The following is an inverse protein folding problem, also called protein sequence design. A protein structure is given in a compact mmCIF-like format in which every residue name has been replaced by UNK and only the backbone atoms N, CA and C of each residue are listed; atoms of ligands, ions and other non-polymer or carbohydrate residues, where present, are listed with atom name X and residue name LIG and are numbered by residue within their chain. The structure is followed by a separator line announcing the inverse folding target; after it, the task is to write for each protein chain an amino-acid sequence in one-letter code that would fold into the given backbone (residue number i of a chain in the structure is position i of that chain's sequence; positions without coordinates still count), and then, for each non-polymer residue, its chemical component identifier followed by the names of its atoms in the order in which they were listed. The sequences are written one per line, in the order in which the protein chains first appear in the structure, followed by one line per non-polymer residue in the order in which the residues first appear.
data_IF_321102912890
#
_entry.id   IF_321102912890
#
_cell.length_a   1.000
_cell.length_b   1.000
_cell.length_c   1.000
_cell.angle_alpha   90.00
_cell.angle_beta   90.00
_cell.angle_gamma   90.00
#
_symmetry.space_group_name_H-M   'P 1'
#
loop_
_entity.id
_entity.type
_entity.pdbx_description
1 polymer ?
#
# COMPACT_ATOMS: atom_id res chain seq x y z
N UNK A 1 14.34 30.70 30.45
CA UNK A 1 15.19 29.79 29.95
C UNK A 1 14.87 29.30 29.57
N UNK A 2 15.70 29.03 28.12
CA UNK A 2 15.87 28.26 26.95
C UNK A 2 15.50 27.33 27.21
N UNK A 3 15.19 25.83 27.06
CA UNK A 3 15.74 24.81 27.50
C UNK A 3 16.52 23.77 26.17
N UNK A 4 17.79 23.75 26.17
CA UNK A 4 18.84 23.67 24.74
C UNK A 4 18.47 21.71 25.35
N UNK A 5 18.59 21.76 23.50
CA UNK A 5 18.05 20.18 23.73
C UNK A 5 19.40 19.72 21.97
N UNK A 6 19.93 18.81 22.24
CA UNK A 6 20.85 17.89 21.62
C UNK A 6 19.93 17.53 20.15
N UNK A 7 20.63 17.78 19.06
CA UNK A 7 19.78 16.52 18.04
C UNK A 7 20.24 15.20 17.77
N UNK A 8 19.58 14.72 17.88
CA UNK A 8 19.72 13.16 17.76
C UNK A 8 20.59 12.20 16.64
N UNK A 9 20.48 13.19 15.52
CA UNK A 9 20.99 12.78 13.83
C UNK A 9 22.53 13.07 13.83
N UNK A 10 23.04 14.28 14.56
CA UNK A 10 24.48 14.83 14.58
C UNK A 10 25.11 15.67 15.68
N UNK A 11 24.07 15.44 16.58
CA UNK A 11 24.80 15.44 18.49
C UNK A 11 25.04 17.42 18.72
N UNK A 12 24.54 18.14 17.55
CA UNK A 12 24.42 19.51 17.41
C UNK A 12 23.80 20.34 18.53
N UNK A 13 23.78 21.38 18.91
CA UNK A 13 23.21 22.09 20.24
C UNK A 13 22.15 22.69 19.10
N UNK A 14 20.96 22.60 19.49
CA UNK A 14 19.51 23.10 19.21
C UNK A 14 18.65 23.70 20.18
N UNK A 15 18.51 24.73 20.22
CA UNK A 15 17.20 25.56 21.07
C UNK A 15 15.43 25.27 20.80
N UNK A 16 15.01 24.72 21.86
CA UNK A 16 13.83 24.08 21.71
C UNK A 16 12.97 24.88 20.90
N UNK A 17 12.45 24.69 20.19
CA UNK A 17 11.33 25.24 19.26
C UNK A 17 11.74 25.50 17.73
N UNK A 18 12.64 25.08 17.12
CA UNK A 18 12.96 25.14 16.03
C UNK A 18 12.70 23.56 15.69
N UNK A 19 11.65 23.55 13.78
CA UNK A 19 11.03 22.71 13.13
C UNK A 19 12.57 21.20 12.68
N UNK A 20 13.73 22.45 12.10
CA UNK A 20 14.99 21.87 11.19
C UNK A 20 16.06 21.95 12.26
N UNK A 21 17.22 21.13 12.32
CA UNK A 21 18.43 20.94 12.63
C UNK A 21 19.08 22.16 12.12
N UNK A 22 19.78 23.20 12.28
CA UNK A 22 20.59 24.22 10.94
C UNK A 22 21.56 23.70 10.87
N UNK A 23 22.11 22.23 11.38
CA UNK A 23 23.61 21.74 11.15
C UNK A 23 23.71 20.60 9.93
N UNK A 24 22.35 19.91 10.55
CA UNK A 24 21.90 18.62 9.27
C UNK A 24 20.62 18.11 9.13
N UNK A 25 20.06 19.30 9.05
CA UNK A 25 18.73 19.44 7.91
C UNK A 25 17.71 18.23 8.93
N UNK A 26 18.32 17.42 9.95
CA UNK A 26 17.28 16.69 10.58
C UNK A 26 16.08 17.09 10.92
N UNK A 27 14.78 16.81 10.91
CA UNK A 27 13.61 17.18 11.02
C UNK A 27 13.23 17.09 12.85
N UNK A 28 13.42 17.61 13.69
CA UNK A 28 13.63 17.65 15.16
C UNK A 28 12.54 16.73 15.66
N UNK A 29 12.07 15.69 16.05
CA UNK A 29 10.90 15.19 16.19
C UNK A 29 9.99 16.27 17.07
N UNK A 30 9.20 16.89 17.03
CA UNK A 30 8.87 17.35 15.87
C UNK A 30 9.43 16.90 14.75
N UNK A 31 8.72 15.77 14.36
CA UNK A 31 8.93 14.91 13.18
C UNK A 31 9.53 13.74 13.68
N UNK A 32 9.36 12.47 13.40
CA UNK A 32 9.40 11.25 13.62
C UNK A 32 10.13 10.87 12.13
N UNK A 33 11.04 9.87 11.97
CA UNK A 33 11.94 9.28 10.89
C UNK A 33 11.48 7.96 11.29
N UNK A 34 12.00 7.30 9.61
CA UNK A 34 11.63 6.41 9.06
C UNK A 34 12.93 5.44 9.27
N UNK A 35 13.17 3.88 10.01
CA UNK A 35 13.96 3.10 9.69
C UNK A 35 14.12 3.00 8.05
N UNK A 36 15.36 2.41 7.79
CA UNK A 36 15.55 1.10 6.21
C UNK A 36 15.84 0.50 7.40
N UNK A 37 15.20 -0.69 7.15
CA UNK A 37 15.45 -2.23 7.24
C UNK A 37 16.44 -2.76 6.47
N UNK A 38 17.58 -2.75 6.33
CA UNK A 38 18.65 -2.85 5.57
C UNK A 38 18.55 -4.84 5.91
N UNK A 39 17.91 -5.60 4.76
CA UNK A 39 18.13 -7.04 4.75
C UNK A 39 19.90 -7.36 4.81
N UNK A 40 20.32 -7.71 5.99
CA UNK A 40 21.72 -8.66 5.73
C UNK A 40 21.40 -9.93 5.73
N UNK A 41 21.55 -10.98 4.86
CA UNK A 41 21.82 -12.28 5.00
C UNK A 41 22.50 -13.33 5.51
N UNK A 42 22.20 -14.06 6.22
CA UNK A 42 22.62 -15.61 6.15
C UNK A 42 22.02 -16.35 7.02
N UNK A 43 22.54 -17.99 6.41
CA UNK A 43 21.81 -18.79 7.44
C UNK A 43 21.03 -19.84 6.74
N UNK A 44 21.48 -20.55 5.92
CA UNK A 44 20.82 -22.21 5.33
C UNK A 44 20.62 -22.62 5.99
N UNK A 45 19.07 -23.46 6.52
CA UNK A 45 18.80 -24.73 6.73
C UNK A 45 17.49 -25.48 6.06
N UNK A 46 17.80 -26.15 5.00
CA UNK A 46 16.99 -27.18 4.64
C UNK A 46 16.53 -28.06 4.71
N UNK A 47 15.33 -28.58 5.42
CA UNK A 47 15.00 -30.06 5.63
C UNK A 47 13.19 -29.76 5.29
N UNK A 48 12.68 -30.41 4.15
CA UNK A 48 12.91 -31.50 4.02
C UNK A 48 11.46 -31.88 3.77
N UNK A 49 10.34 -31.96 3.12
CA UNK A 49 8.95 -31.98 3.33
C UNK A 49 8.02 -32.14 2.05
N UNK A 50 8.41 -32.98 1.18
CA UNK A 50 7.69 -32.84 -0.11
C UNK A 50 6.25 -33.41 -0.27
N UNK A 51 5.80 -33.81 -1.71
CA UNK A 51 4.63 -32.52 -1.97
C UNK A 51 3.11 -33.23 -2.01
N UNK A 52 2.18 -33.01 -1.29
CA UNK A 52 0.90 -33.68 -2.23
C UNK A 52 0.31 -32.46 -2.25
N UNK A 53 -0.29 -32.61 -3.80
CA UNK A 53 -1.26 -32.54 -4.77
C UNK A 53 -1.93 -30.66 -5.20
N UNK A 54 -1.73 -30.57 -6.47
CA UNK A 54 -2.41 -28.98 -6.56
C UNK A 54 -3.87 -29.12 -6.71
N UNK A 55 -4.07 -27.71 -6.04
CA UNK A 55 -5.57 -27.70 -5.86
C UNK A 55 -5.79 -26.76 -7.17
N UNK A 56 -7.02 -27.55 -8.03
CA UNK A 56 -6.80 -26.58 -9.38
C UNK A 56 -7.41 -24.89 -9.18
N UNK A 57 -6.88 -24.31 -9.80
CA UNK A 57 -7.00 -23.14 -9.99
C UNK A 57 -8.46 -22.62 -11.21
N UNK A 58 -10.04 -22.89 -10.55
CA UNK A 58 -11.55 -22.95 -11.42
C UNK A 58 -11.33 -21.07 -10.67
N UNK A 59 -10.98 -20.29 -12.44
CA UNK A 59 -11.63 -19.25 -12.11
C UNK A 59 -13.12 -19.35 -11.97
N UNK A 60 -13.35 -18.73 -11.45
CA UNK A 60 -15.24 -17.88 -11.41
C UNK A 60 -15.05 -16.79 -12.73
N UNK A 61 -15.89 -17.69 -13.54
CA UNK A 61 -16.19 -17.14 -14.56
C UNK A 61 -17.91 -16.33 -14.20
N UNK A 62 -18.07 -15.12 -14.64
CA UNK A 62 -19.59 -14.71 -14.35
C UNK A 62 -20.23 -15.64 -15.30
N UNK A 63 -21.55 -16.28 -15.53
CA UNK A 63 -21.81 -16.56 -16.72
C UNK A 63 -23.46 -15.94 -17.38
N UNK A 64 -22.81 -15.47 -18.15
CA UNK A 64 -23.62 -14.80 -19.54
C UNK A 64 -24.45 -15.50 -20.17
N UNK A 65 -25.78 -15.95 -19.84
CA UNK A 65 -26.31 -16.62 -20.66
C UNK A 65 -28.01 -16.20 -20.58
N UNK A 66 -27.95 -15.29 -21.92
CA UNK A 66 -29.44 -14.69 -22.65
C UNK A 66 -28.97 -14.45 -23.49
N UNK A 67 -30.21 -15.09 -24.57
CA UNK A 67 -29.94 -15.46 -26.14
C UNK A 67 -30.58 -13.89 -26.32
N UNK A 68 -29.61 -13.10 -27.09
CA UNK A 68 -30.49 -11.82 -27.89
C UNK A 68 -31.43 -12.77 -28.90
N UNK A 69 -32.31 -11.75 -29.10
CA UNK A 69 -33.82 -12.08 -30.19
C UNK A 69 -33.29 -11.72 -31.48
N UNK A 70 -33.64 -12.74 -32.12
CA UNK A 70 -33.46 -12.08 -33.97
C UNK A 70 -34.17 -10.84 -34.38
N UNK A 71 -33.34 -10.14 -34.97
CA UNK A 71 -33.50 -9.07 -35.72
C UNK A 71 -32.56 -9.46 -37.18
N UNK A 72 -33.84 -9.45 -38.57
CA UNK A 72 -33.41 -9.21 -39.56
C UNK A 72 -31.95 -9.16 -40.02
N UNK A 73 -31.85 -10.06 -41.09
CA UNK A 73 -30.76 -10.04 -41.92
C UNK A 73 -31.90 -9.12 -43.12
N UNK A 74 -31.10 -7.94 -43.52
CA UNK A 74 -31.73 -7.08 -44.26
C UNK A 74 -30.48 -6.89 -45.55
N UNK A 75 -30.49 -7.46 -46.48
CA UNK A 75 -29.73 -7.04 -47.24
C UNK A 75 -29.46 -5.45 -47.92
N UNK A 76 -27.76 -5.37 -48.35
CA UNK A 76 -27.79 -4.25 -48.58
C UNK A 76 -28.30 -3.76 -50.00
N UNK A 77 -29.06 -2.25 -50.11
CA UNK A 77 -29.47 -1.66 -51.79
C UNK A 77 -28.15 -1.72 -51.99
N UNK A 78 -27.63 -1.09 -53.42
CA UNK A 78 -27.09 -1.43 -54.34
C UNK A 78 -25.50 -0.30 -53.95
N UNK A 79 -24.39 -0.83 -54.10
CA UNK A 79 -23.34 -0.04 -54.05
C UNK A 79 -23.59 0.26 -55.67
N UNK A 80 -23.46 1.80 -55.84
CA UNK A 80 -23.55 2.27 -57.03
C UNK A 80 -23.74 3.78 -56.89
N UNK A 81 -22.52 4.63 -57.33
CA UNK A 81 -21.65 5.86 -57.21
C UNK A 81 -23.02 6.80 -57.42
N UNK A 82 -22.66 7.42 -56.04
CA UNK A 82 -22.24 9.05 -55.88
C UNK A 82 -21.73 9.38 -54.77
N UNK A 83 -20.98 10.75 -55.19
CA UNK A 83 -19.98 11.63 -54.14
C UNK A 83 -18.23 10.81 -53.94
N UNK A 84 -17.43 10.63 -55.12
CA UNK A 84 -16.26 10.83 -54.92
C UNK A 84 -16.14 12.73 -55.89
N UNK A 85 -16.68 13.91 -55.09
CA UNK A 85 -16.57 14.62 -54.97
C UNK A 85 -16.23 15.40 -53.66
N UNK A 86 -15.09 14.74 -52.64
CA UNK A 86 -14.37 15.20 -51.76
C UNK A 86 -13.46 16.45 -52.41
N UNK A 87 -13.63 17.73 -52.52
CA UNK A 87 -13.11 18.52 -52.02
C UNK A 87 -11.54 18.37 -51.09
N UNK A 88 -10.39 18.07 -51.85
CA UNK A 88 -9.33 18.11 -51.09
C UNK A 88 -8.92 18.94 -49.87
N UNK A 89 -9.60 19.19 -48.74
CA UNK A 89 -9.09 20.18 -47.70
C UNK A 89 -8.14 20.81 -48.26
N UNK A 90 -7.45 21.78 -47.83
CA UNK A 90 -6.41 23.04 -48.26
C UNK A 90 -5.46 22.35 -47.51
N UNK A 91 -4.60 21.71 -47.67
CA UNK A 91 -3.52 21.05 -46.83
C UNK A 91 -2.32 22.34 -46.58
N UNK A 92 -2.34 22.76 -45.53
CA UNK A 92 -1.62 24.08 -44.52
C UNK A 92 -0.51 23.43 -44.43
N UNK A 93 0.70 23.79 -45.15
CA UNK A 93 1.68 23.59 -44.79
C UNK A 93 2.32 23.41 -43.63
N UNK A 94 2.23 22.16 -43.10
CA UNK A 94 2.56 22.04 -41.63
C UNK A 94 4.12 22.58 -41.74
N UNK A 95 4.68 23.34 -41.09
CA UNK A 95 6.28 24.15 -41.04
C UNK A 95 6.79 23.32 -40.34
N UNK A 96 7.77 22.42 -40.63
CA UNK A 96 8.90 21.45 -39.76
C UNK A 96 9.48 21.72 -39.21
N UNK A 97 9.39 22.59 -37.66
CA UNK A 97 10.47 22.89 -36.98
C UNK A 97 11.12 21.94 -36.93
N UNK A 98 12.84 22.10 -37.21
CA UNK A 98 13.81 21.62 -36.80
C UNK A 98 14.16 21.46 -35.27
N UNK A 99 13.54 20.41 -34.59
CA UNK A 99 14.30 20.73 -33.24
C UNK A 99 15.83 20.38 -32.66
N UNK A 100 16.38 21.39 -32.57
CA UNK A 100 17.38 21.30 -32.51
C UNK A 100 18.46 20.27 -31.34
N UNK A 101 19.54 19.47 -31.06
CA UNK A 101 19.84 19.09 -29.87
C UNK A 101 19.78 19.74 -29.07
N UNK A 102 20.20 20.83 -28.79
CA UNK A 102 20.66 21.96 -27.72
C UNK A 102 18.72 22.01 -27.31
N UNK A 103 18.33 22.34 -27.85
CA UNK A 103 16.30 22.21 -27.39
C UNK A 103 16.10 21.47 -26.35
N UNK A 104 16.67 19.71 -27.12
CA UNK A 104 16.49 18.74 -25.94
C UNK A 104 17.72 18.10 -24.71
N UNK A 105 18.51 18.77 -25.22
CA UNK A 105 19.27 19.12 -24.02
C UNK A 105 18.86 19.72 -23.00
N UNK A 106 18.93 21.16 -22.66
CA UNK A 106 17.88 22.09 -21.85
C UNK A 106 17.26 21.61 -20.70
N UNK A 107 16.25 20.58 -21.71
CA UNK A 107 15.18 20.15 -21.79
C UNK A 107 15.46 18.79 -20.34
N UNK A 108 16.03 18.07 -20.57
CA UNK A 108 16.83 17.20 -19.99
C UNK A 108 17.28 17.54 -18.85
N UNK A 109 18.27 18.56 -18.53
CA UNK A 109 18.59 19.24 -17.52
C UNK A 109 17.73 19.76 -16.76
N UNK A 110 16.50 20.30 -16.96
CA UNK A 110 15.40 20.84 -16.05
C UNK A 110 15.14 19.26 -15.76
N UNK A 111 14.57 18.63 -16.32
CA UNK A 111 13.82 17.41 -15.72
C UNK A 111 14.46 16.63 -14.90
N UNK A 112 16.20 16.46 -14.35
CA UNK A 112 17.23 16.23 -13.92
C UNK A 112 17.01 16.73 -12.68
N UNK A 113 17.14 18.06 -12.14
CA UNK A 113 16.58 19.18 -11.26
C UNK A 113 15.75 18.84 -10.68
N UNK A 114 14.59 18.90 -11.25
CA UNK A 114 12.94 18.40 -10.66
C UNK A 114 12.73 16.63 -10.14
N UNK A 115 13.34 15.66 -10.61
CA UNK A 115 13.38 14.45 -10.40
C UNK A 115 14.61 14.59 -9.26
N UNK A 116 15.30 14.83 -9.14
CA UNK A 116 16.18 15.55 -7.65
C UNK A 116 15.63 16.00 -6.52
N UNK A 117 14.77 16.74 -6.89
CA UNK A 117 13.98 17.41 -5.45
C UNK A 117 12.57 16.44 -5.35
N UNK A 118 12.09 15.94 -6.29
CA UNK A 118 10.67 15.42 -6.22
C UNK A 118 11.03 13.93 -5.43
N UNK A 119 11.84 13.15 -5.93
CA UNK A 119 12.17 11.64 -5.48
C UNK A 119 12.29 11.18 -3.64
N UNK A 120 13.23 12.17 -2.81
CA UNK A 120 13.42 11.87 -1.64
C UNK A 120 12.22 12.10 -0.68
N UNK A 121 11.47 12.80 -1.06
CA UNK A 121 10.35 13.23 -0.09
C UNK A 121 9.16 11.81 -0.20
N UNK A 122 8.66 10.77 -1.13
CA UNK A 122 8.29 9.93 -1.73
C UNK A 122 8.35 8.65 -0.76
N UNK A 123 9.25 8.25 -0.90
CA UNK A 123 9.63 6.88 -0.65
C UNK A 123 9.90 6.60 1.29
N UNK A 124 10.83 7.39 1.76
CA UNK A 124 10.98 7.20 2.97
C UNK A 124 9.76 7.29 4.23
N UNK A 125 8.96 8.59 3.50
CA UNK A 125 7.86 8.63 4.95
C UNK A 125 6.45 8.13 4.53
N UNK A 126 6.32 8.49 3.69
CA UNK A 126 4.76 7.70 2.99
C UNK A 126 4.31 6.77 3.25
N UNK A 127 5.39 5.35 3.16
CA UNK A 127 5.19 3.85 2.99
C UNK A 127 5.37 3.55 4.91
N UNK A 128 5.79 3.80 5.42
CA UNK A 128 5.80 3.41 6.93
C UNK A 128 4.66 4.07 8.03
N UNK A 129 4.22 4.82 7.22
CA UNK A 129 2.72 6.19 7.73
C UNK A 129 1.94 4.83 7.25
N UNK A 130 1.91 4.40 6.22
CA UNK A 130 1.13 3.68 5.26
C UNK A 130 0.73 2.20 6.66
N UNK A 131 2.11 1.70 6.67
CA UNK A 131 1.88 0.49 7.38
C UNK A 131 1.51 0.28 8.86
N UNK A 132 1.77 1.34 9.35
CA UNK A 132 1.49 1.81 10.55
C UNK A 132 -0.28 1.59 11.02
N UNK A 133 -0.45 2.74 10.39
CA UNK A 133 -2.00 2.74 9.76
C UNK A 133 -2.49 1.90 9.52
N UNK A 134 -2.26 0.62 8.37
CA UNK A 134 -2.64 -0.47 8.33
C UNK A 134 -2.69 -1.58 9.30
N UNK A 135 -1.73 -1.29 10.06
CA UNK A 135 -1.40 -2.26 11.47
C UNK A 135 -2.70 -2.08 12.57
N UNK A 136 -2.80 -0.44 12.54
CA UNK A 136 -3.77 0.06 13.55
C UNK A 136 -5.47 -0.30 13.59
N UNK A 137 -5.87 -0.04 11.83
CA UNK A 137 -6.79 -0.64 10.79
C UNK A 137 -6.88 -2.12 11.29
N UNK A 138 -6.24 -3.23 10.87
CA UNK A 138 -6.12 -4.77 11.14
C UNK A 138 -6.37 -4.95 12.78
N UNK A 139 -5.77 -4.05 14.06
CA UNK A 139 -5.96 -4.42 15.58
C UNK A 139 -7.66 -4.04 15.61
N UNK A 140 -8.14 -2.82 14.98
CA UNK A 140 -9.13 -2.91 15.66
C UNK A 140 -10.67 -3.39 14.49
N UNK A 141 -9.65 -4.39 13.61
CA UNK A 141 -10.77 -5.32 12.62
C UNK A 141 -10.70 -6.60 13.76
N UNK A 142 -9.68 -6.51 14.35
CA UNK A 142 -9.31 -8.43 15.06
C UNK A 142 -10.03 -8.06 16.56
N UNK A 143 -10.14 -7.01 17.27
CA UNK A 143 -11.03 -6.06 18.15
C UNK A 143 -12.24 -7.00 17.98
N UNK A 144 -13.13 -6.20 17.13
CA UNK A 144 -14.43 -6.37 16.92
C UNK A 144 -14.61 -8.14 16.56
N UNK A 145 -13.45 -8.64 16.19
CA UNK A 145 -13.92 -9.94 15.55
C UNK A 145 -13.95 -10.79 17.09
N UNK A 146 -13.08 -10.53 18.09
CA UNK A 146 -12.98 -11.16 19.31
C UNK A 146 -14.39 -11.18 20.09
N UNK A 147 -14.57 -10.06 19.69
CA UNK A 147 -15.91 -9.33 20.76
C UNK A 147 -17.01 -9.80 20.05
N UNK A 148 -17.04 -10.09 18.80
CA UNK A 148 -18.12 -11.05 17.98
C UNK A 148 -18.04 -12.58 18.30
N UNK A 149 -16.89 -12.76 18.60
CA UNK A 149 -16.76 -14.56 18.52
C UNK A 149 -17.22 -14.68 20.18
N UNK A 150 -16.71 -13.85 21.20
CA UNK A 150 -17.35 -14.19 22.45
C UNK A 150 -19.12 -13.75 22.96
N UNK A 151 -19.43 -12.89 21.89
CA UNK A 151 -20.60 -12.82 22.01
C UNK A 151 -21.61 -14.32 21.33
N UNK A 152 -20.93 -14.91 20.70
CA UNK A 152 -21.70 -15.91 20.09
C UNK A 152 -21.63 -17.02 20.95
N UNK A 153 -20.00 -16.99 21.30
CA UNK A 153 -19.77 -18.37 21.93
C UNK A 153 -19.46 -18.52 23.19
N UNK A 154 -19.96 -19.48 24.36
CA UNK A 154 -19.54 -19.74 25.72
C UNK A 154 -18.20 -19.45 25.93
N UNK A 155 -16.73 -19.78 25.15
CA UNK A 155 -15.70 -19.91 25.26
C UNK A 155 -15.28 -18.84 25.39
N UNK A 156 -14.90 -17.82 26.19
CA UNK A 156 -14.16 -16.56 25.98
C UNK A 156 -12.48 -16.39 25.79
N UNK A 157 -12.20 -16.07 24.58
CA UNK A 157 -11.16 -15.16 24.17
C UNK A 157 -10.69 -14.34 24.84
N UNK A 158 -9.78 -14.31 25.85
CA UNK A 158 -8.88 -13.75 26.71
C UNK A 158 -7.53 -12.89 26.31
N UNK A 159 -7.12 -14.16 25.19
CA UNK A 159 -6.04 -13.73 24.74
C UNK A 159 -6.20 -13.57 23.16
N UNK A 160 -4.97 -12.81 22.31
CA UNK A 160 -4.60 -13.04 21.42
C UNK A 160 -3.50 -14.11 20.92
N UNK A 161 -3.31 -14.99 20.13
CA UNK A 161 -2.36 -15.64 19.54
C UNK A 161 -2.96 -16.24 17.93
N UNK A 162 -1.82 -16.80 17.63
CA UNK A 162 -1.70 -16.93 16.43
C UNK A 162 -3.44 -18.50 15.69
N UNK A 163 -3.04 -19.16 17.69
CA UNK A 163 -4.17 -20.07 17.20
C UNK A 163 -5.74 -19.59 17.01
N UNK A 164 -6.01 -18.55 17.81
CA UNK A 164 -7.31 -17.77 17.79
C UNK A 164 -7.42 -17.40 16.87
N UNK A 165 -6.34 -16.41 16.10
CA UNK A 165 -6.68 -15.73 14.87
C UNK A 165 -7.23 -17.30 13.86
N UNK A 166 -6.52 -18.37 13.87
CA UNK A 166 -7.17 -19.83 12.99
C UNK A 166 -8.84 -20.00 13.51
N UNK A 167 -9.45 -19.66 14.89
CA UNK A 167 -10.03 -19.79 15.02
C UNK A 167 -11.27 -18.75 14.32
N UNK A 168 -10.65 -17.56 14.70
CA UNK A 168 -11.47 -16.50 14.21
C UNK A 168 -12.08 -16.19 12.61
N UNK A 169 -11.09 -17.14 11.71
CA UNK A 169 -11.36 -17.20 10.46
C UNK A 169 -12.18 -18.51 10.11
N UNK A 170 -11.90 -19.63 10.93
CA UNK A 170 -12.67 -20.71 10.79
C UNK A 170 -14.24 -20.43 11.71
N UNK A 171 -14.09 -19.65 12.12
CA UNK A 171 -15.75 -19.31 12.97
C UNK A 171 -15.99 -18.32 11.91
N UNK A 172 -15.62 -17.74 10.93
CA UNK A 172 -16.31 -16.98 10.11
C UNK A 172 -16.38 -15.30 10.58
N UNK A 173 -15.97 -14.89 11.38
CA UNK A 173 -15.47 -13.52 12.03
C UNK A 173 -14.82 -12.97 11.41
N UNK A 174 -13.87 -13.70 10.73
CA UNK A 174 -13.02 -12.90 9.82
C UNK A 174 -12.86 -13.86 8.42
N UNK A 175 -13.32 -13.10 7.15
CA UNK A 175 -12.73 -13.84 5.85
C UNK A 175 -11.40 -14.45 5.79
N UNK A 176 -10.23 -13.76 6.29
CA UNK A 176 -9.07 -14.58 5.71
C UNK A 176 -8.29 -14.30 7.08
N UNK A 177 -6.97 -15.11 6.86
CA UNK A 177 -5.88 -14.13 8.23
C UNK A 177 -5.62 -12.93 7.65
N UNK A 178 -5.11 -12.10 8.66
CA UNK A 178 -4.78 -11.01 8.73
C UNK A 178 -3.60 -10.53 8.28
N UNK A 179 -3.91 -9.64 6.85
CA UNK A 179 -2.48 -9.66 6.09
C UNK A 179 -1.37 -8.73 6.74
N UNK A 180 -0.43 -9.21 7.66
CA UNK A 180 0.61 -8.32 8.40
C UNK A 180 1.20 -6.97 7.61
N UNK A 181 1.46 -6.10 7.59
CA UNK A 181 1.85 -4.67 6.93
C UNK A 181 3.67 -4.89 7.01
N UNK A 182 4.21 -5.25 7.76
CA UNK A 182 5.73 -5.59 8.32
C UNK A 182 5.44 -7.51 8.64
N UNK A 183 6.97 -7.78 8.52
CA UNK A 183 7.41 -9.46 8.80
C UNK A 183 7.47 -9.30 10.41
N UNK A 184 7.88 -8.40 11.44
CA UNK A 184 7.85 -8.87 12.38
C UNK A 184 6.54 -8.09 13.30
N UNK A 185 5.64 -7.78 12.92
CA UNK A 185 4.41 -7.34 13.20
C UNK A 185 3.72 -8.62 13.65
N UNK A 186 3.37 -8.50 14.92
CA UNK A 186 2.43 -9.67 15.45
C UNK A 186 1.47 -9.14 16.61
N UNK A 187 0.44 -9.60 16.37
CA UNK A 187 -0.83 -9.22 17.28
C UNK A 187 -0.87 -10.22 18.37
N UNK A 188 -0.92 -9.46 19.96
CA UNK A 188 -0.93 -9.98 20.86
C UNK A 188 -1.98 -8.61 21.47
N UNK A 189 -2.65 -9.64 22.74
CA UNK A 189 -3.96 -8.58 24.01
C UNK A 189 -2.66 -8.71 25.00
N UNK A 190 -3.02 -7.18 26.08
CA UNK A 190 -2.51 -6.89 26.83
C UNK A 190 -4.16 -6.71 27.67
N UNK A 191 -3.90 -7.13 28.96
CA UNK A 191 -5.09 -7.43 29.82
C UNK A 191 -5.71 -8.05 29.57
N UNK A 192 -7.37 -8.41 29.72
CA UNK A 192 -8.17 -9.05 29.50
C UNK A 192 -8.88 -8.72 28.40
N UNK A 193 -9.38 -9.28 27.39
CA UNK A 193 -10.08 -8.46 26.44
C UNK A 193 -11.73 -8.61 26.43
N UNK A 194 -11.88 -9.19 27.50
CA UNK A 194 -13.50 -9.27 27.86
C UNK A 194 -13.69 -7.72 28.68
N UNK A 195 -13.00 -7.29 28.49
CA UNK A 195 -13.22 -6.17 29.88
C UNK A 195 -12.60 -4.70 29.53
N UNK A 196 -11.25 -4.52 29.11
CA UNK A 196 -10.62 -3.45 28.84
C UNK A 196 -9.32 -3.85 28.13
N UNK A 197 -9.06 -5.14 28.17
CA UNK A 197 -7.86 -5.17 27.24
C UNK A 197 -7.49 -4.78 25.88
N UNK A 198 -6.96 -4.80 25.51
CA UNK A 198 -6.19 -3.40 23.87
C UNK A 198 -5.80 -4.70 23.41
N UNK A 199 -5.81 -4.81 21.70
CA UNK A 199 -5.02 -5.78 21.36
C UNK A 199 -3.59 -4.55 20.99
N UNK A 200 -2.88 -5.25 20.84
CA UNK A 200 -1.44 -4.47 20.86
C UNK A 200 -0.45 -5.36 19.86
N UNK A 201 0.32 -4.57 18.74
CA UNK A 201 1.32 -4.87 17.94
C UNK A 201 2.76 -4.74 18.90
N UNK A 202 3.54 -5.94 18.58
CA UNK A 202 4.85 -5.78 19.16
C UNK A 202 5.94 -4.35 18.46
N UNK A 203 5.10 -4.46 17.21
CA UNK A 203 6.59 -3.35 16.83
C UNK A 203 5.89 -1.88 16.55
N UNK A 204 4.58 -2.26 16.64
CA UNK A 204 3.44 -0.65 16.34
C UNK A 204 3.32 -0.07 17.85
N UNK A 205 3.15 -0.55 18.68
CA UNK A 205 2.16 -0.70 19.89
C UNK A 205 0.73 -0.97 20.41
N UNK A 206 0.09 0.16 20.62
CA UNK A 206 -1.47 0.31 21.34
C UNK A 206 -1.80 1.39 20.15
N UNK A 207 -3.37 0.88 19.82
CA UNK A 207 -4.06 1.85 18.83
C UNK A 207 -4.51 3.17 19.01
N UNK A 208 -4.46 3.59 20.98
CA UNK A 208 -4.60 4.62 21.74
C UNK A 208 -3.52 5.72 22.00
#
# INVERSE_FOLDING_TARGET
MAAEVKCPQCGFQVISGQELCRNCGSRLVGSTNCVQEDHESAGISATGGEPTKPVNLEKATPNLNKPPKSEETQSPPNFDQAFYLKEPLPQEKVKRRIFTIIDFLIIMVVFAVLAAIAVPNFKCYARPQSREKACYANMRVILGAIEMYNMDNSAWQNTMNSNVEGQLVSGGYLKNQVSKPDINCDYGATGDLTQSGKVVCQEHGTVD
#
